data_IF_935410197265
#
_entry.id   IF_935410197265
#
_cell.length_a   1.000
_cell.length_b   1.000
_cell.length_c   1.000
_cell.angle_alpha   90.00
_cell.angle_beta   90.00
_cell.angle_gamma   90.00
#
_symmetry.space_group_name_H-M   'P 1'
#
loop_
_entity.id
_entity.type
_entity.pdbx_description
1 polymer ?
#
# COMPACT_ATOMS: atom_id res chain seq x y z
N UNK A 1 -8.26 23.48 30.25
CA UNK A 1 -7.83 22.49 29.62
C UNK A 1 -7.41 21.65 30.72
N UNK A 2 -8.22 20.89 31.48
CA UNK A 2 -7.89 20.08 32.53
C UNK A 2 -6.74 18.76 32.03
N UNK A 3 -6.14 18.47 31.25
CA UNK A 3 -4.90 17.62 30.60
C UNK A 3 -4.43 18.13 29.54
N UNK A 4 -2.86 18.29 29.80
CA UNK A 4 -1.66 18.25 28.98
C UNK A 4 -1.75 17.68 27.66
N UNK A 5 -2.26 17.94 26.82
CA UNK A 5 -1.82 16.37 25.37
C UNK A 5 -0.18 16.09 25.36
N UNK A 6 0.40 14.68 25.38
CA UNK A 6 1.53 14.14 25.48
C UNK A 6 1.42 13.45 23.69
N UNK A 7 2.36 13.54 23.23
CA UNK A 7 3.09 13.03 21.71
C UNK A 7 4.49 12.38 21.92
N UNK A 8 4.30 10.82 22.86
CA UNK A 8 5.48 10.43 23.45
C UNK A 8 6.41 10.74 24.23
N UNK A 9 7.05 11.70 24.61
CA UNK A 9 8.00 11.78 26.02
C UNK A 9 8.09 12.96 26.10
N UNK A 10 7.20 14.36 24.94
CA UNK A 10 7.17 15.64 24.95
C UNK A 10 5.79 16.31 25.51
N UNK A 11 5.48 17.51 26.16
CA UNK A 11 4.25 18.10 26.53
C UNK A 11 4.50 19.10 25.35
N UNK A 12 2.74 19.09 24.69
CA UNK A 12 2.63 20.49 24.07
C UNK A 12 2.30 21.61 24.81
N UNK A 13 3.33 22.80 24.55
CA UNK A 13 3.02 24.11 25.29
C UNK A 13 2.24 24.62 24.64
N UNK A 14 1.11 25.05 25.22
CA UNK A 14 0.47 26.39 25.39
C UNK A 14 -0.53 25.98 23.73
N UNK A 15 -1.15 25.49 24.11
CA UNK A 15 -2.19 25.06 22.82
C UNK A 15 -3.71 25.74 23.37
N UNK A 16 -3.85 25.80 21.78
CA UNK A 16 -5.22 27.18 21.71
C UNK A 16 -6.16 26.44 21.24
N UNK A 17 -6.03 25.21 20.29
CA UNK A 17 -6.91 23.98 19.80
C UNK A 17 -6.51 22.81 19.49
N UNK A 18 -7.37 22.11 20.28
CA UNK A 18 -7.15 20.43 19.26
C UNK A 18 -8.42 20.49 18.76
N UNK A 19 -8.45 19.81 17.41
CA UNK A 19 -9.59 19.25 16.78
C UNK A 19 -9.37 17.50 16.21
N UNK A 20 -10.07 17.17 16.51
CA UNK A 20 -10.30 15.44 15.81
C UNK A 20 -11.01 15.82 14.53
N UNK A 21 -10.65 15.13 13.51
CA UNK A 21 -11.16 14.70 12.65
C UNK A 21 -11.59 13.44 12.19
N UNK A 22 -13.08 12.84 12.10
CA UNK A 22 -13.29 11.49 11.97
C UNK A 22 -14.16 11.55 9.95
N UNK A 23 -13.48 10.73 9.55
CA UNK A 23 -14.30 10.49 8.27
C UNK A 23 -13.95 8.97 7.76
N UNK A 24 -14.86 8.79 6.74
CA UNK A 24 -14.96 7.02 6.12
C UNK A 24 -14.59 7.36 4.69
N UNK A 25 -14.01 6.33 4.18
CA UNK A 25 -13.78 5.94 3.16
C UNK A 25 -14.80 5.38 2.21
N UNK A 26 -14.82 6.37 0.87
CA UNK A 26 -16.45 5.76 0.37
C UNK A 26 -15.47 5.83 -1.62
N UNK A 27 -16.11 4.85 -1.71
CA UNK A 27 -15.72 4.49 -3.51
C UNK A 27 -17.01 5.09 -4.38
N UNK A 28 -16.49 5.72 -5.18
CA UNK A 28 -18.14 6.10 -5.89
C UNK A 28 -17.72 6.16 -7.48
N UNK A 29 -19.02 5.32 -7.65
CA UNK A 29 -19.00 4.26 -9.01
C UNK A 29 -20.53 5.05 -9.51
N UNK A 30 -19.81 5.88 -10.96
CA UNK A 30 -21.38 5.90 -11.77
C UNK A 30 -21.49 4.80 -12.50
N UNK A 31 -22.90 4.92 -12.51
CA UNK A 31 -23.47 3.93 -13.39
C UNK A 31 -24.22 4.46 -14.21
N UNK A 32 -23.87 4.22 -15.88
CA UNK A 32 -24.36 5.00 -16.63
C UNK A 32 -25.95 4.60 -16.65
N UNK A 33 -26.73 5.79 -16.82
CA UNK A 33 -28.17 5.53 -17.12
C UNK A 33 -28.75 5.47 -15.65
N UNK A 34 -28.47 5.29 -14.60
CA UNK A 34 -28.72 5.74 -13.03
C UNK A 34 -28.78 7.44 -12.91
N UNK A 35 -29.77 7.42 -12.38
CA UNK A 35 -29.79 9.48 -11.10
C UNK A 35 -29.22 9.11 -10.16
N UNK A 36 -27.74 9.16 -10.13
CA UNK A 36 -27.01 9.19 -9.22
C UNK A 36 -26.05 8.64 -9.36
N UNK A 37 -25.08 8.25 -8.27
CA UNK A 37 -24.13 7.34 -8.25
C UNK A 37 -24.10 6.21 -7.18
N UNK A 38 -24.13 5.09 -7.37
CA UNK A 38 -23.57 3.57 -6.76
C UNK A 38 -22.12 4.39 -5.57
N UNK A 39 -22.70 4.05 -4.17
CA UNK A 39 -21.59 4.13 -3.28
C UNK A 39 -21.10 2.99 -2.18
N UNK A 40 -20.04 2.61 -2.52
CA UNK A 40 -19.48 1.63 -1.85
C UNK A 40 -18.81 1.72 -0.68
N UNK A 41 -19.46 1.54 1.09
CA UNK A 41 -18.28 2.03 2.02
C UNK A 41 -17.24 0.77 2.14
N UNK A 42 -16.17 1.44 2.19
CA UNK A 42 -14.48 0.78 2.55
C UNK A 42 -14.29 1.16 3.81
N UNK A 43 -14.78 1.29 5.15
CA UNK A 43 -14.59 1.43 6.12
C UNK A 43 -14.33 2.79 6.71
N UNK A 44 -14.57 3.27 7.92
CA UNK A 44 -13.84 4.52 8.58
C UNK A 44 -12.25 4.24 8.23
N UNK A 45 -11.65 6.04 7.70
CA UNK A 45 -10.42 6.63 7.47
C UNK A 45 -9.74 6.50 8.83
N UNK A 46 -8.60 6.91 8.58
CA UNK A 46 -7.97 6.61 10.27
C UNK A 46 -8.48 8.36 10.57
N UNK A 47 -7.83 8.29 12.20
CA UNK A 47 -8.67 9.14 12.94
C UNK A 47 -7.09 10.67 12.74
N UNK A 48 -7.72 11.80 12.18
CA UNK A 48 -6.73 12.83 12.05
C UNK A 48 -7.15 13.83 13.52
N UNK A 49 -5.70 14.02 14.05
CA UNK A 49 -5.79 14.90 15.26
C UNK A 49 -5.18 15.92 14.57
N UNK A 50 -5.83 17.17 14.50
CA UNK A 50 -5.17 18.65 14.45
C UNK A 50 -4.85 19.47 15.36
N UNK A 51 -3.51 19.84 15.80
CA UNK A 51 -3.34 20.73 17.16
C UNK A 51 -2.67 21.94 16.64
N UNK A 52 -2.97 23.12 17.78
CA UNK A 52 -2.72 24.24 17.08
C UNK A 52 -2.19 24.69 18.59
N UNK A 53 -0.97 26.05 18.81
CA UNK A 53 -0.41 26.47 19.58
C UNK A 53 0.35 27.41 19.50
N UNK A 54 0.74 28.16 20.07
CA UNK A 54 2.04 28.89 19.91
C UNK A 54 3.22 28.89 21.35
N UNK A 55 4.11 29.54 20.85
CA UNK A 55 5.32 29.22 21.25
C UNK A 55 6.05 31.04 21.17
N UNK A 56 6.53 31.11 22.44
CA UNK A 56 7.43 32.64 22.73
C UNK A 56 8.57 32.59 22.79
N UNK A 57 9.61 32.85 22.06
CA UNK A 57 11.17 33.07 22.51
C UNK A 57 11.60 32.25 21.71
N UNK A 58 12.96 32.65 20.69
CA UNK A 58 13.98 31.64 20.43
C UNK A 58 14.42 30.24 20.89
N UNK A 59 14.46 30.57 22.18
CA UNK A 59 14.95 29.12 22.52
C UNK A 59 14.50 27.96 22.64
N UNK A 60 12.84 28.42 23.19
CA UNK A 60 12.01 27.39 23.62
C UNK A 60 11.22 26.75 21.84
N UNK A 61 11.26 27.63 20.44
CA UNK A 61 10.95 27.22 19.31
C UNK A 61 12.17 26.88 18.86
N UNK A 62 13.43 26.70 19.09
CA UNK A 62 14.82 25.92 18.68
C UNK A 62 14.59 24.52 18.86
N UNK A 63 14.45 24.53 20.52
CA UNK A 63 14.51 23.47 20.99
C UNK A 63 13.17 22.42 20.74
N UNK A 64 11.98 22.93 20.80
CA UNK A 64 10.81 22.11 20.29
C UNK A 64 10.96 21.70 18.62
N UNK A 65 11.30 22.77 17.90
CA UNK A 65 11.09 22.38 16.40
C UNK A 65 12.52 21.18 16.29
N UNK A 66 13.65 21.22 16.84
CA UNK A 66 14.58 20.42 16.94
C UNK A 66 13.95 18.92 17.24
N UNK A 67 13.44 18.96 18.46
CA UNK A 67 12.61 17.33 18.93
C UNK A 67 11.93 17.33 17.57
N UNK A 68 10.51 18.15 16.98
CA UNK A 68 9.83 17.97 16.09
C UNK A 68 10.03 17.21 15.02
N UNK A 69 11.60 17.75 14.08
CA UNK A 69 12.03 17.55 12.98
C UNK A 69 12.47 16.35 13.60
N UNK A 70 13.09 16.24 14.25
CA UNK A 70 13.46 14.76 14.46
C UNK A 70 12.54 13.13 14.26
N UNK A 71 11.40 13.71 15.67
CA UNK A 71 10.64 12.63 15.68
C UNK A 71 9.86 12.59 13.97
N UNK A 72 9.62 13.70 13.44
CA UNK A 72 8.74 13.97 11.79
C UNK A 72 10.06 13.24 10.92
N UNK A 73 11.13 13.14 10.46
CA UNK A 73 11.80 12.64 9.96
C UNK A 73 12.58 10.64 10.41
N UNK A 74 12.32 10.39 11.43
CA UNK A 74 12.27 9.11 12.10
C UNK A 74 10.86 8.54 11.61
N UNK A 75 9.82 8.89 11.27
CA UNK A 75 8.57 7.92 10.75
C UNK A 75 8.03 7.66 11.68
N UNK A 76 8.18 7.02 12.91
CA UNK A 76 8.01 6.00 14.32
C UNK A 76 6.85 6.92 14.50
N UNK A 77 5.57 5.33 14.40
CA UNK A 77 4.47 5.44 15.48
C UNK A 77 5.25 6.48 16.77
N UNK A 78 4.14 7.13 17.01
CA UNK A 78 4.59 8.23 18.48
C UNK A 78 3.11 7.80 19.46
N UNK A 79 3.43 7.38 20.75
CA UNK A 79 2.12 7.49 21.62
C UNK A 79 1.02 9.01 21.54
N UNK A 80 -0.01 9.19 21.58
CA UNK A 80 -0.61 9.87 21.58
C UNK A 80 -1.98 10.16 22.80
N UNK A 81 -1.74 10.98 23.82
CA UNK A 81 -2.33 11.04 25.04
C UNK A 81 -3.25 12.32 25.37
N UNK A 82 -4.60 12.76 24.84
CA UNK A 82 -5.41 13.40 24.80
C UNK A 82 -6.19 13.17 25.26
N UNK A 83 -7.36 14.38 26.20
CA UNK A 83 -8.69 13.98 26.71
C UNK A 83 -9.98 13.72 25.74
N UNK A 84 -9.46 14.89 24.48
CA UNK A 84 -10.38 14.48 23.47
C UNK A 84 -10.66 13.30 22.44
N UNK A 85 -9.48 12.50 22.50
CA UNK A 85 -9.32 10.75 22.03
C UNK A 85 -9.52 9.87 23.55
N UNK A 86 -9.71 10.19 24.33
CA UNK A 86 -10.07 9.10 25.18
C UNK A 86 -10.92 7.99 24.77
N UNK A 87 -11.97 8.31 24.52
CA UNK A 87 -13.30 7.51 23.73
C UNK A 87 -13.07 6.79 22.05
N UNK A 88 -11.85 7.49 21.62
CA UNK A 88 -11.60 6.89 20.16
C UNK A 88 -10.19 5.77 20.40
N UNK A 89 -10.23 5.47 21.28
CA UNK A 89 -9.21 4.34 21.67
C UNK A 89 -7.74 4.34 21.09
N UNK A 90 -7.39 5.57 20.82
CA UNK A 90 -6.34 6.40 20.32
C UNK A 90 -4.82 6.46 21.22
N UNK A 91 -4.25 4.75 20.75
CA UNK A 91 -2.74 4.80 20.96
C UNK A 91 -1.73 5.21 20.55
N UNK A 92 -1.88 5.40 18.97
CA UNK A 92 -0.69 5.28 18.51
C UNK A 92 -1.06 6.52 17.10
N UNK A 93 -0.11 7.73 16.46
CA UNK A 93 -0.36 8.25 15.88
C UNK A 93 1.07 8.28 14.93
N UNK A 94 1.48 9.08 14.10
CA UNK A 94 1.87 9.22 12.84
C UNK A 94 1.99 10.42 13.24
N UNK A 95 3.01 11.19 12.79
CA UNK A 95 3.56 13.33 12.66
C UNK A 95 3.44 13.17 11.22
N UNK A 96 2.25 13.55 10.59
CA UNK A 96 2.03 13.61 9.16
C UNK A 96 2.52 14.97 8.69
N UNK A 97 2.34 16.17 9.19
CA UNK A 97 2.89 17.16 9.19
C UNK A 97 2.62 17.76 10.05
N UNK A 98 3.78 19.32 9.96
CA UNK A 98 3.70 20.55 10.72
C UNK A 98 3.70 21.84 10.29
N UNK A 99 3.04 22.77 10.29
CA UNK A 99 3.63 23.97 10.36
C UNK A 99 4.24 24.92 11.27
N UNK A 100 4.64 26.32 10.92
CA UNK A 100 5.40 26.77 11.96
C UNK A 100 5.13 28.75 11.00
N UNK A 101 4.52 29.12 11.31
CA UNK A 101 4.07 30.29 11.06
C UNK A 101 4.68 31.67 12.34
N UNK A 102 5.16 32.37 11.99
CA UNK A 102 5.68 33.66 12.54
C UNK A 102 4.68 34.95 12.26
N UNK A 103 4.13 35.95 13.19
CA UNK A 103 3.91 36.63 12.67
C UNK A 103 4.18 37.84 13.43
N UNK A 104 4.79 39.14 12.61
CA UNK A 104 4.93 40.86 12.86
C UNK A 104 3.69 41.29 13.94
N UNK A 105 2.43 40.48 14.30
CA UNK A 105 1.57 40.95 14.91
C UNK A 105 1.88 41.28 16.64
N UNK A 106 2.65 40.35 17.00
CA UNK A 106 2.84 39.53 18.44
C UNK A 106 4.61 39.40 18.40
N UNK A 107 5.04 40.24 18.97
CA UNK A 107 7.00 40.02 18.88
C UNK A 107 7.32 38.67 19.57
N UNK A 108 7.84 38.19 19.08
CA UNK A 108 8.38 36.47 19.48
C UNK A 108 7.43 35.88 19.85
N UNK A 109 6.07 35.43 19.14
CA UNK A 109 5.29 34.68 18.86
C UNK A 109 5.44 34.22 17.83
N UNK A 110 5.48 32.47 17.94
CA UNK A 110 5.77 31.43 16.95
C UNK A 110 4.21 30.47 17.26
N UNK A 111 3.39 30.69 16.34
CA UNK A 111 2.33 29.70 15.83
C UNK A 111 2.47 28.27 15.72
N UNK A 112 2.25 27.09 15.97
CA UNK A 112 2.66 26.20 15.61
C UNK A 112 0.98 25.06 15.08
N UNK A 113 1.44 24.36 14.18
CA UNK A 113 0.57 23.35 13.78
C UNK A 113 1.22 22.31 13.25
N UNK A 114 0.10 21.14 14.47
CA UNK A 114 0.65 19.66 13.61
C UNK A 114 -0.97 18.62 13.32
N UNK A 115 -0.05 17.81 12.25
CA UNK A 115 -1.72 16.97 11.89
C UNK A 115 -0.77 15.64 12.28
N UNK A 116 -1.73 15.23 13.08
CA UNK A 116 -1.41 13.76 13.60
C UNK A 116 -2.80 12.77 13.15
N UNK A 117 -2.40 11.80 12.95
CA UNK A 117 -2.56 10.89 11.74
C UNK A 117 -2.64 9.37 12.58
N UNK A 118 -3.55 8.76 13.09
CA UNK A 118 -3.98 7.23 13.90
C UNK A 118 -2.86 6.80 12.60
N UNK A 119 -2.26 5.65 13.55
CA UNK A 119 -0.91 4.65 13.14
C UNK A 119 -2.23 3.21 13.33
N UNK A 120 -1.93 2.48 12.76
CA UNK A 120 -2.47 1.38 12.31
C UNK A 120 -1.91 0.03 11.65
N UNK A 121 -1.10 -0.94 12.38
CA UNK A 121 -0.13 -1.92 11.99
C UNK A 121 -0.48 -2.15 10.91
N UNK A 122 0.13 -2.43 9.91
CA UNK A 122 0.16 -3.34 8.85
C UNK A 122 -0.26 -5.05 9.05
N UNK A 123 -1.37 -5.52 8.20
CA UNK A 123 -1.22 -7.32 8.60
C UNK A 123 0.06 -7.30 8.53
N UNK A 124 0.11 -8.62 9.04
CA UNK A 124 1.65 -9.41 8.21
C UNK A 124 1.56 -10.09 7.35
N UNK A 125 2.37 -9.82 6.55
CA UNK A 125 1.97 -10.24 5.04
C UNK A 125 1.66 -11.68 4.95
N UNK A 126 0.63 -12.39 4.37
CA UNK A 126 0.65 -13.63 4.56
C UNK A 126 1.93 -14.81 4.13
N UNK A 127 2.25 -15.38 5.17
CA UNK A 127 3.37 -16.44 5.20
C UNK A 127 3.58 -16.76 3.99
N UNK A 128 4.64 -16.12 2.69
CA UNK A 128 4.25 -16.84 1.36
C UNK A 128 3.80 -18.33 1.31
N UNK A 129 2.96 -18.99 0.79
CA UNK A 129 2.65 -20.60 1.06
C UNK A 129 2.84 -20.52 -0.60
N UNK A 130 3.64 -19.40 -1.15
CA UNK A 130 4.04 -19.60 -2.42
C UNK A 130 5.76 -20.56 -2.60
N UNK A 131 6.11 -20.75 -1.60
CA UNK A 131 7.34 -21.56 -0.98
C UNK A 131 6.59 -22.86 -0.55
N UNK A 132 5.81 -22.69 -0.12
CA UNK A 132 5.36 -24.41 0.54
C UNK A 132 4.54 -25.00 -0.61
N UNK A 133 3.65 -23.98 -1.67
CA UNK A 133 2.82 -24.55 -2.72
C UNK A 133 4.02 -24.98 -3.93
N UNK A 134 5.13 -24.51 -3.96
CA UNK A 134 6.14 -24.70 -5.30
C UNK A 134 7.23 -25.31 -4.38
N UNK A 135 7.46 -25.96 -3.25
CA UNK A 135 8.17 -26.95 -2.44
C UNK A 135 9.59 -26.15 -2.56
N UNK A 136 9.74 -25.17 -2.20
CA UNK A 136 10.98 -24.42 -2.25
C UNK A 136 11.21 -24.23 -0.75
N UNK A 137 12.00 -24.59 0.09
CA UNK A 137 12.98 -24.33 1.08
C UNK A 137 13.31 -23.26 1.18
N UNK A 138 12.15 -22.16 1.27
CA UNK A 138 12.95 -20.37 0.81
C UNK A 138 12.54 -19.97 2.55
N UNK A 139 13.60 -19.99 3.45
CA UNK A 139 13.57 -19.46 4.80
C UNK A 139 13.30 -17.76 4.27
N UNK A 140 12.22 -17.43 5.24
CA UNK A 140 11.78 -16.17 5.16
C UNK A 140 12.54 -15.03 5.82
N UNK A 141 14.12 -15.50 5.58
CA UNK A 141 14.99 -14.25 5.86
C UNK A 141 15.94 -14.06 4.40
N UNK A 142 15.19 -14.31 2.79
CA UNK A 142 15.65 -13.33 1.48
C UNK A 142 15.43 -12.19 2.13
N UNK A 143 16.19 -11.39 2.47
CA UNK A 143 16.06 -9.68 2.65
C UNK A 143 16.17 -9.35 1.31
N UNK A 144 16.01 -8.44 1.02
CA UNK A 144 15.82 -7.98 -0.21
C UNK A 144 17.27 -7.05 -0.18
N UNK A 145 18.57 -7.91 0.15
CA UNK A 145 19.64 -7.22 -0.40
C UNK A 145 20.15 -8.55 -1.65
N UNK A 146 19.46 -8.10 -2.96
CA UNK A 146 19.92 -8.51 -3.30
C UNK A 146 21.42 -8.05 -4.54
N UNK A 147 22.32 -8.61 -3.64
CA UNK A 147 23.35 -8.28 -4.60
C UNK A 147 23.14 -9.70 -5.64
N UNK A 148 22.64 -8.92 -6.80
CA UNK A 148 21.56 -9.55 -7.86
C UNK A 148 22.32 -11.09 -8.47
N UNK A 149 21.75 -11.88 -7.29
CA UNK A 149 22.25 -13.40 -7.37
C UNK A 149 21.95 -13.97 -8.38
N UNK A 150 21.75 -13.50 -9.51
CA UNK A 150 21.04 -14.08 -10.62
C UNK A 150 22.37 -15.69 -11.21
N UNK A 151 22.37 -16.18 -9.68
CA UNK A 151 23.35 -17.53 -9.68
C UNK A 151 22.02 -18.36 -9.63
N UNK A 152 21.00 -17.88 -8.83
CA UNK A 152 19.54 -18.67 -8.38
C UNK A 152 18.63 -18.85 -9.16
N UNK A 153 19.10 -18.17 -10.71
CA UNK A 153 18.10 -18.24 -11.29
C UNK A 153 19.30 -19.28 -12.82
N UNK A 154 19.53 -20.14 -12.54
CA UNK A 154 20.09 -21.57 -13.27
C UNK A 154 18.43 -21.90 -13.45
N UNK A 155 18.35 -21.17 -14.86
CA UNK A 155 16.84 -21.08 -15.70
C UNK A 155 17.27 -22.99 -16.45
N UNK A 156 18.90 -23.08 -16.73
CA UNK A 156 18.82 -24.33 -17.46
C UNK A 156 18.44 -25.56 -16.21
N UNK A 157 18.91 -25.73 -15.07
CA UNK A 157 18.04 -26.44 -13.90
C UNK A 157 16.83 -26.58 -13.90
N UNK A 158 16.31 -25.34 -13.93
CA UNK A 158 14.34 -25.49 -13.62
C UNK A 158 14.07 -25.71 -15.65
N UNK A 159 14.66 -26.18 -16.22
CA UNK A 159 14.36 -26.24 -17.73
C UNK A 159 14.49 -28.45 -17.73
N UNK A 160 14.78 -28.60 -16.80
CA UNK A 160 14.91 -30.31 -16.47
C UNK A 160 13.71 -31.24 -16.50
N UNK A 161 12.58 -30.66 -16.23
CA UNK A 161 11.56 -31.15 -16.34
C UNK A 161 10.12 -30.30 -16.99
N UNK A 162 10.91 -29.70 -18.16
CA UNK A 162 9.85 -29.05 -18.76
C UNK A 162 9.14 -30.26 -19.65
N UNK A 163 8.25 -31.03 -19.70
CA UNK A 163 7.75 -32.07 -20.93
C UNK A 163 8.22 -31.65 -21.58
N UNK A 164 8.47 -32.62 -23.02
CA UNK A 164 9.07 -32.20 -24.00
C UNK A 164 7.52 -32.03 -24.69
N UNK A 165 8.07 -31.15 -25.77
CA UNK A 165 6.98 -30.10 -26.67
C UNK A 165 6.02 -31.23 -27.38
N UNK A 166 6.38 -32.75 -27.31
CA UNK A 166 5.19 -34.12 -27.74
C UNK A 166 4.21 -34.35 -26.63
N UNK A 167 4.64 -34.60 -25.68
CA UNK A 167 3.62 -34.71 -24.49
C UNK A 167 2.60 -33.51 -24.21
N UNK A 168 2.92 -32.13 -24.66
CA UNK A 168 2.34 -31.09 -24.57
C UNK A 168 1.38 -31.18 -25.41
N UNK A 169 1.46 -31.83 -26.74
CA UNK A 169 1.29 -32.07 -28.11
C UNK A 169 0.11 -33.02 -28.34
N UNK A 170 0.30 -34.54 -27.23
CA UNK A 170 -0.42 -35.17 -26.82
C UNK A 170 -1.88 -35.45 -26.85
N UNK A 171 -2.68 -34.19 -26.03
CA UNK A 171 -3.63 -34.25 -26.11
C UNK A 171 -4.68 -33.25 -27.40
N UNK A 172 -3.64 -32.73 -28.46
CA UNK A 172 -4.44 -32.10 -29.42
C UNK A 172 -3.95 -33.31 -30.79
N UNK A 173 -3.27 -34.15 -30.50
CA UNK A 173 -2.75 -35.01 -31.66
C UNK A 173 -4.19 -35.70 -32.57
N UNK A 174 -5.04 -36.49 -31.39
CA UNK A 174 -5.91 -37.11 -32.32
C UNK A 174 -6.68 -36.18 -33.31
N UNK A 175 -6.97 -34.77 -32.44
CA UNK A 175 -7.86 -33.93 -33.01
C UNK A 175 -7.07 -33.19 -34.64
N UNK A 176 -5.72 -33.52 -34.38
CA UNK A 176 -4.50 -32.98 -35.83
C UNK A 176 -4.69 -33.98 -36.62
N UNK A 177 -4.78 -35.33 -36.31
CA UNK A 177 -5.16 -36.12 -36.93
C UNK A 177 -6.19 -36.61 -37.83
N UNK A 178 -7.69 -36.36 -37.38
CA UNK A 178 -8.89 -36.26 -37.77
C UNK A 178 -8.73 -34.92 -38.33
N UNK A 179 -8.25 -33.89 -38.31
CA UNK A 179 -7.92 -32.99 -39.16
C UNK A 179 -7.73 -33.07 -40.49
N UNK A 180 -6.38 -33.65 -41.04
CA UNK A 180 -5.71 -34.39 -41.61
C UNK A 180 -6.12 -35.40 -42.75
N UNK A 181 -6.69 -36.31 -41.76
CA UNK A 181 -7.41 -37.23 -42.65
C UNK A 181 -8.84 -36.68 -43.25
N UNK A 182 -9.50 -35.76 -42.65
CA UNK A 182 -10.52 -34.99 -42.92
C UNK A 182 -10.16 -34.37 -44.78
N UNK A 183 -9.06 -33.57 -43.91
CA UNK A 183 -8.65 -32.75 -45.19
C UNK A 183 -7.96 -33.58 -46.80
N UNK A 184 -7.29 -34.64 -46.52
CA UNK A 184 -6.36 -35.90 -47.46
C UNK A 184 -7.86 -36.30 -47.99
N UNK A 185 -9.37 -36.59 -47.25
CA UNK A 185 -10.44 -36.95 -47.96
C UNK A 185 -10.77 -35.36 -48.76
N UNK A 186 -10.86 -34.58 -48.22
CA UNK A 186 -11.09 -33.19 -49.39
C UNK A 186 -9.96 -32.94 -50.42
N UNK A 187 -8.89 -33.43 -50.18
CA UNK A 187 -7.96 -33.32 -51.24
C UNK A 187 -8.35 -34.28 -52.27
N UNK A 188 -8.81 -35.65 -51.85
CA UNK A 188 -9.24 -36.56 -53.00
C UNK A 188 -10.58 -36.19 -53.77
N UNK A 189 -11.37 -35.68 -53.04
CA UNK A 189 -12.32 -35.19 -53.18
C UNK A 189 -12.29 -33.55 -54.80
N UNK A 190 -11.30 -33.19 -54.29
CA UNK A 190 -11.29 -31.42 -55.37
C UNK A 190 -10.44 -32.31 -56.17
N UNK A 191 -9.47 -33.60 -56.26
CA UNK A 191 -8.48 -33.81 -57.50
C UNK A 191 -9.19 -33.88 -58.93
N UNK A 192 -10.40 -34.04 -59.23
CA UNK A 192 -11.41 -34.16 -60.38
C UNK A 192 -11.37 -32.32 -60.74
N UNK A 193 -11.48 -31.66 -60.02
CA UNK A 193 -11.61 -29.97 -59.79
C UNK A 193 -10.30 -29.17 -60.31
N UNK A 194 -9.47 -30.03 -60.37
CA UNK A 194 -7.78 -29.35 -60.17
C UNK A 194 -7.80 -29.86 -61.61
N UNK A 195 -8.29 -30.99 -62.58
CA UNK A 195 -7.85 -31.32 -63.27
C UNK A 195 -9.04 -30.35 -64.59
N UNK A 196 -9.84 -29.78 -64.70
CA UNK A 196 -10.65 -28.62 -64.71
C UNK A 196 -9.51 -27.34 -65.29
N UNK A 197 -8.43 -26.99 -64.23
CA UNK A 197 -7.93 -25.63 -64.67
C UNK A 197 -6.57 -26.12 -65.74
N UNK A 198 -6.03 -26.65 -66.10
CA UNK A 198 -4.96 -27.38 -66.55
C UNK A 198 -5.28 -27.53 -67.93
#
# INVERSE_FOLDING_TARGET
>A
MLVRPMVGRWELPRIEAIASRESRRLALLPVPGLSGSLQQDLGRDALEVEISGSLYGDEARDAFLKELRTAFLAGDPVDFVADIVNESELEQVLIVGFALEETAAIADEFRYRLLLREYTEPPEPPATGLADDFGLDVDADLGLDVDLGLDLLDIAGLLGDVPEIGDLLAPIQPAAQGLKDALAGAGDLLSPLASIFD
#
